data_IF_575126631485
#
_entry.id   IF_575126631485
#
_cell.length_a   1.000
_cell.length_b   1.000
_cell.length_c   1.000
_cell.angle_alpha   90.00
_cell.angle_beta   90.00
_cell.angle_gamma   90.00
#
_symmetry.space_group_name_H-M   'P 1'
#
loop_
_entity.id
_entity.type
_entity.pdbx_description
1 polymer ?
#
# COMPACT_ATOMS: atom_id res chain seq x y z
N UNK A 1 -3.55 19.30 0.41
CA UNK A 1 -3.16 17.87 0.67
C UNK A 1 -1.58 18.11 0.70
N UNK A 2 -1.14 17.89 2.52
CA UNK A 2 0.32 17.52 2.66
C UNK A 2 0.61 16.19 2.47
N UNK A 3 0.68 15.86 1.19
CA UNK A 3 1.44 14.36 0.95
C UNK A 3 2.63 14.35 1.24
N UNK A 4 3.21 13.30 2.24
CA UNK A 4 4.42 13.66 2.12
C UNK A 4 5.28 11.95 1.95
N UNK A 5 6.20 11.78 1.19
CA UNK A 5 7.14 10.75 1.15
C UNK A 5 7.67 10.02 2.80
N UNK A 6 7.23 8.72 2.68
CA UNK A 6 7.51 8.19 4.02
C UNK A 6 8.30 6.74 3.40
N UNK A 7 9.18 6.39 4.20
CA UNK A 7 10.19 5.03 4.25
C UNK A 7 9.48 4.00 4.25
N UNK A 8 9.56 2.48 3.63
CA UNK A 8 9.38 1.75 3.60
C UNK A 8 8.61 0.97 5.61
N UNK A 9 9.82 0.83 6.52
CA UNK A 9 9.73 0.83 7.59
C UNK A 9 8.96 1.11 8.09
N UNK A 10 8.29 2.54 8.14
CA UNK A 10 7.28 3.56 8.68
C UNK A 10 5.71 3.08 8.08
N UNK A 11 6.15 2.65 6.65
CA UNK A 11 5.02 2.09 6.04
C UNK A 11 4.30 0.95 6.77
N UNK A 12 5.56 -0.05 7.00
CA UNK A 12 4.98 -1.38 7.54
C UNK A 12 4.56 -1.47 8.44
N UNK A 13 5.32 -0.56 9.73
CA UNK A 13 4.94 -0.13 11.14
C UNK A 13 3.85 0.39 11.16
N UNK A 14 2.91 1.11 10.32
CA UNK A 14 1.73 1.68 10.37
C UNK A 14 0.48 0.64 9.76
N UNK A 15 1.04 -0.23 8.86
CA UNK A 15 -0.01 -1.19 8.07
C UNK A 15 0.17 -2.64 8.01
N UNK A 16 1.33 -3.39 8.91
CA UNK A 16 1.83 -4.39 9.04
C UNK A 16 0.34 -5.60 9.30
N UNK A 17 -0.86 -4.94 10.46
CA UNK A 17 -2.13 -5.15 10.55
C UNK A 17 -2.92 -4.52 10.51
N UNK A 18 -3.83 -4.07 9.83
CA UNK A 18 -4.86 -3.29 9.66
C UNK A 18 -6.09 -3.03 8.62
N UNK A 19 -6.68 -2.65 9.23
CA UNK A 19 -8.34 -2.80 8.34
C UNK A 19 -8.19 -1.93 7.12
N UNK A 20 -8.30 -2.32 5.77
CA UNK A 20 -7.97 -1.62 4.94
C UNK A 20 -8.39 -1.87 3.94
N UNK A 21 -8.90 -0.21 2.49
CA UNK A 21 -9.14 -0.33 1.09
C UNK A 21 -8.08 -0.24 0.39
N UNK A 22 -8.24 -0.71 -0.82
CA UNK A 22 -7.17 -0.33 -1.49
C UNK A 22 -7.15 -0.80 -3.07
N UNK A 23 -6.66 -0.92 -4.13
CA UNK A 23 -6.32 -1.07 -5.27
C UNK A 23 -4.36 -0.91 -5.85
N UNK A 24 -4.37 -1.74 -6.66
CA UNK A 24 -3.24 -1.79 -7.10
C UNK A 24 -3.33 -2.18 -8.61
N UNK A 25 -2.76 -1.01 -9.66
CA UNK A 25 -3.27 -1.13 -10.99
C UNK A 25 -1.86 -1.08 -11.60
N UNK A 26 -1.40 -1.95 -12.05
CA UNK A 26 -0.55 -2.31 -12.85
C UNK A 26 -0.69 -1.75 -14.41
N UNK A 27 0.54 -2.38 -15.87
CA UNK A 27 0.22 -2.12 -16.92
C UNK A 27 -0.42 -3.68 -17.07
N UNK A 28 -1.59 -3.75 -17.54
CA UNK A 28 -2.50 -4.75 -18.14
C UNK A 28 -3.24 -5.82 -16.94
N UNK A 29 -3.07 -4.99 -15.78
CA UNK A 29 -3.75 -5.62 -14.52
C UNK A 29 -4.38 -4.83 -13.59
N UNK A 30 -5.10 -5.39 -12.96
CA UNK A 30 -5.87 -4.11 -11.73
C UNK A 30 -6.46 -5.44 -10.14
N UNK A 31 -6.20 -5.21 -9.08
CA UNK A 31 -6.43 -5.78 -8.38
C UNK A 31 -7.10 -4.64 -7.72
N UNK A 32 -8.35 -4.75 -6.78
CA UNK A 32 -9.03 -4.53 -6.11
C UNK A 32 -9.38 -4.71 -4.59
N UNK A 33 -9.50 -4.47 -3.46
CA UNK A 33 -10.24 -4.67 -2.02
C UNK A 33 -10.57 -3.91 -1.40
N UNK A 34 -12.02 -4.24 -0.56
CA UNK A 34 -13.01 -3.16 0.22
C UNK A 34 -12.51 -3.64 1.91
N UNK A 35 -12.32 -3.22 2.81
CA UNK A 35 -12.77 -3.38 3.80
C UNK A 35 -12.33 -4.76 4.45
N UNK A 36 -11.20 -5.35 4.42
CA UNK A 36 -10.41 -6.17 4.69
C UNK A 36 -9.64 -6.03 5.79
N UNK A 37 -9.31 -7.39 6.65
CA UNK A 37 -8.14 -7.01 6.94
C UNK A 37 -7.29 -7.63 6.41
N UNK A 38 -5.82 -6.41 6.27
CA UNK A 38 -4.78 -6.45 5.85
C UNK A 38 -3.41 -7.08 6.37
N UNK A 39 -2.93 -7.88 5.76
CA UNK A 39 -1.32 -8.22 6.42
C UNK A 39 -0.53 -7.34 5.62
N UNK A 40 0.24 -6.96 5.81
CA UNK A 40 2.01 -6.05 5.11
C UNK A 40 2.77 -6.40 5.46
N UNK A 41 3.35 -7.17 5.10
CA UNK A 41 5.10 -7.58 5.52
C UNK A 41 6.13 -7.61 4.42
N UNK A 42 7.32 -7.66 4.61
CA UNK A 42 8.19 -7.62 4.03
C UNK A 42 9.71 -8.63 3.98
N UNK A 43 9.93 -9.11 3.32
CA UNK A 43 11.60 -9.66 3.05
C UNK A 43 12.17 -9.32 2.55
N UNK A 44 13.80 -9.76 2.30
CA UNK A 44 14.77 -8.55 1.68
C UNK A 44 14.78 -8.54 0.01
N UNK A 45 13.93 -8.74 -0.62
CA UNK A 45 13.63 -8.35 -2.19
C UNK A 45 11.72 -7.85 -2.24
N UNK A 46 10.77 -8.60 -1.58
CA UNK A 46 9.45 -7.93 -2.06
C UNK A 46 8.74 -7.34 -0.53
N UNK A 47 7.80 -6.62 -1.17
CA UNK A 47 6.59 -5.76 -0.49
C UNK A 47 5.72 -7.40 -0.44
N UNK A 48 4.86 -7.37 0.04
CA UNK A 48 3.80 -8.25 0.33
C UNK A 48 2.75 -7.74 1.01
N UNK A 49 1.31 -7.50 0.57
CA UNK A 49 0.09 -7.66 0.75
C UNK A 49 -0.79 -8.59 0.37
N UNK A 50 -1.34 -9.00 1.94
CA UNK A 50 -1.96 -10.59 2.09
C UNK A 50 -3.66 -9.64 2.33
N UNK A 51 -4.58 -9.77 1.30
CA UNK A 51 -6.02 -9.39 1.52
C UNK A 51 -6.53 -11.13 1.55
N UNK A 52 -6.91 -11.42 2.77
CA UNK A 52 -7.48 -12.92 3.19
C UNK A 52 -6.77 -14.05 2.35
N UNK A 53 -7.05 -14.90 1.24
CA UNK A 53 -6.54 -15.54 0.52
C UNK A 53 -5.87 -15.14 -0.89
N UNK A 54 -5.70 -13.98 -0.58
CA UNK A 54 -5.12 -13.22 -2.47
C UNK A 54 -3.74 -12.52 -1.61
N UNK A 55 -2.59 -12.62 -2.16
CA UNK A 55 -1.43 -11.46 -2.25
C UNK A 55 -1.28 -11.11 -3.24
N UNK A 56 -0.90 -9.53 -3.13
CA UNK A 56 -0.07 -9.00 -3.92
C UNK A 56 1.35 -8.88 -3.41
N UNK A 57 2.67 -9.30 -4.40
CA UNK A 57 4.13 -8.77 -4.08
C UNK A 57 4.86 -8.00 -5.22
N UNK A 58 5.76 -7.13 -4.72
CA UNK A 58 5.81 -6.13 -5.23
C UNK A 58 7.71 -5.89 -5.14
N UNK A 59 8.56 -6.16 -5.96
CA UNK A 59 9.73 -6.03 -5.99
C UNK A 59 10.15 -4.72 -5.01
N UNK A 60 10.68 -4.67 -3.81
CA UNK A 60 11.26 -3.56 -3.44
C UNK A 60 12.44 -2.86 -4.03
N UNK A 61 12.88 -3.08 -5.25
CA UNK A 61 13.81 -2.64 -6.30
C UNK A 61 12.57 -1.83 -7.22
N UNK A 62 11.53 -2.28 -7.65
CA UNK A 62 10.47 -1.06 -8.24
C UNK A 62 9.98 -0.39 -7.73
N UNK A 63 9.89 -0.30 -6.22
CA UNK A 63 9.62 0.66 -5.58
C UNK A 63 10.03 2.56 -5.75
N UNK A 64 9.23 3.14 -6.11
CA UNK A 64 9.77 4.46 -6.87
C UNK A 64 9.86 5.27 -5.27
N UNK A 65 8.80 5.63 -4.72
CA UNK A 65 8.36 6.45 -3.65
C UNK A 65 7.25 5.38 -2.67
N UNK A 66 6.82 5.89 -1.40
CA UNK A 66 5.52 5.47 -0.75
C UNK A 66 5.00 7.25 -0.35
N UNK A 67 3.95 7.50 -0.41
CA UNK A 67 3.64 8.56 -0.30
C UNK A 67 1.79 8.46 0.80
N UNK A 68 2.06 9.37 2.27
CA UNK A 68 1.25 9.47 2.62
C UNK A 68 0.70 10.66 2.83
N UNK A 69 -0.82 10.17 2.72
CA UNK A 69 -2.15 11.19 3.48
C UNK A 69 -2.73 10.75 4.61
N UNK A 70 -3.09 11.94 5.06
CA UNK A 70 -3.94 11.95 6.60
C UNK A 70 -5.57 12.58 6.19
N UNK A 71 -6.55 11.67 5.80
CA UNK A 71 -7.56 12.09 5.71
C UNK A 71 -8.17 12.54 7.05
N UNK A 72 -8.39 13.34 7.33
CA UNK A 72 -8.89 14.05 8.58
C UNK A 72 -10.51 14.08 9.05
N UNK A 73 -10.90 14.34 8.05
CA UNK A 73 -12.20 14.79 7.83
C UNK A 73 -13.60 13.47 7.76
N UNK A 74 -12.13 12.25 7.51
CA UNK A 74 -12.98 10.66 7.53
C UNK A 74 -12.33 9.53 8.39
N UNK A 75 -11.56 9.73 9.05
CA UNK A 75 -10.85 9.25 9.53
C UNK A 75 -9.86 7.96 9.20
N UNK A 76 -9.26 8.83 8.22
CA UNK A 76 -8.45 7.90 7.48
C UNK A 76 -7.37 8.03 7.39
N UNK A 77 -6.45 6.98 6.97
CA UNK A 77 -4.86 7.33 5.98
C UNK A 77 -4.60 6.46 4.74
N UNK A 78 -4.74 7.57 3.89
CA UNK A 78 -4.46 6.85 2.17
C UNK A 78 -2.85 6.63 2.39
N UNK A 79 -2.07 5.60 1.88
CA UNK A 79 -0.98 5.13 1.23
C UNK A 79 -1.28 5.25 -0.31
N UNK A 80 0.16 5.76 -0.75
CA UNK A 80 -0.04 5.38 -2.26
C UNK A 80 1.70 5.12 -2.52
N UNK A 81 1.61 3.65 -2.68
CA UNK A 81 2.95 3.38 -3.59
C UNK A 81 2.86 3.21 -4.93
N UNK A 82 4.47 4.02 -5.19
CA UNK A 82 4.38 3.91 -6.45
C UNK A 82 5.68 3.25 -7.01
N UNK A 83 5.44 2.75 -8.10
CA UNK A 83 6.77 1.63 -8.96
C UNK A 83 7.02 2.59 -10.15
N UNK A 84 8.46 2.45 -10.14
CA UNK A 84 9.50 2.51 -11.19
C UNK A 84 8.86 2.41 -12.60
N UNK A 85 8.11 1.64 -12.92
CA UNK A 85 6.96 1.60 -14.26
C UNK A 85 6.15 2.33 -14.19
N UNK A 86 5.49 2.62 -13.37
CA UNK A 86 4.52 3.45 -13.51
C UNK A 86 2.97 3.12 -12.68
N UNK A 87 2.73 1.91 -12.38
CA UNK A 87 1.94 1.18 -11.39
C UNK A 87 2.04 1.86 -10.57
N UNK A 88 0.86 1.73 -9.40
CA UNK A 88 0.34 2.54 -8.31
C UNK A 88 -0.32 1.61 -7.16
N UNK A 89 -0.14 1.13 -6.45
CA UNK A 89 -1.21 1.02 -5.21
C UNK A 89 -1.92 1.85 -3.98
N UNK A 90 -2.78 2.12 -3.96
CA UNK A 90 -3.58 2.83 -3.60
C UNK A 90 -4.17 1.72 -2.08
N UNK A 91 -4.07 2.66 -0.36
CA UNK A 91 -4.18 2.01 0.19
C UNK A 91 -5.00 3.13 1.42
N UNK A 92 -6.51 3.04 1.55
CA UNK A 92 -7.38 3.51 2.66
C UNK A 92 -7.20 2.76 3.88
N UNK A 93 -6.59 3.04 5.07
CA UNK A 93 -6.43 2.31 6.03
C UNK A 93 -7.23 3.26 7.20
N UNK A 94 -7.92 2.48 8.09
CA UNK A 94 -9.09 3.10 9.18
C UNK A 94 -9.11 2.34 10.26
#
# INVERSE_FOLDING_TARGET
MDTYKIAIDTFLAETSECRASGCAVFTGADIAFQDIQLHTHRNKSELHFMARHTMLSVPLASILSIEKLVLRDIQSIEYEIITKEGGTITLDVF
#
